data_IF_471840543755
#
_entry.id   IF_471840543755
#
_cell.length_a   1.000
_cell.length_b   1.000
_cell.length_c   1.000
_cell.angle_alpha   90.00
_cell.angle_beta   90.00
_cell.angle_gamma   90.00
#
_symmetry.space_group_name_H-M   'P 1'
#
loop_
_entity.id
_entity.type
_entity.pdbx_description
1 polymer ?
#
# COMPACT_ATOMS: atom_id res chain seq x y z
N UNK A 1 -33.66 -14.36 5.10
CA UNK A 1 -32.45 -13.59 6.08
C UNK A 1 -31.77 -13.92 6.74
N UNK A 2 -30.08 -14.12 6.38
CA UNK A 2 -28.68 -15.44 7.17
C UNK A 2 -28.89 -14.20 8.31
N UNK A 3 -28.86 -15.13 9.42
CA UNK A 3 -28.63 -13.77 10.90
C UNK A 3 -27.06 -14.06 11.11
N UNK A 4 -26.79 -12.63 10.96
CA UNK A 4 -25.38 -12.26 11.03
C UNK A 4 -25.02 -12.85 12.99
N UNK A 5 -24.33 -13.31 12.38
CA UNK A 5 -23.26 -14.15 14.19
C UNK A 5 -23.23 -12.83 14.74
N UNK A 6 -23.27 -12.75 15.82
CA UNK A 6 -22.58 -11.50 16.95
C UNK A 6 -21.22 -11.78 16.65
N UNK A 7 -20.56 -10.82 17.26
CA UNK A 7 -19.29 -10.72 17.28
C UNK A 7 -18.87 -10.78 18.85
N UNK A 8 -18.15 -11.91 18.94
CA UNK A 8 -17.58 -12.53 20.64
C UNK A 8 -17.61 -11.66 21.50
N UNK A 9 -17.94 -11.21 22.35
CA UNK A 9 -18.36 -10.28 23.68
C UNK A 9 -16.48 -9.92 24.41
N UNK A 10 -15.49 -9.30 23.73
CA UNK A 10 -14.40 -9.23 23.68
C UNK A 10 -13.39 -8.55 22.67
N UNK A 11 -14.04 -8.63 21.29
CA UNK A 11 -13.50 -7.91 20.25
C UNK A 11 -13.96 -6.49 19.93
N UNK A 12 -13.56 -5.68 20.96
CA UNK A 12 -13.14 -4.38 20.66
C UNK A 12 -11.96 -3.88 20.05
N UNK A 13 -11.20 -4.14 18.89
CA UNK A 13 -10.43 -3.85 18.26
C UNK A 13 -10.76 -2.80 17.33
N UNK A 14 -10.98 -2.14 17.32
CA UNK A 14 -11.50 -0.93 16.06
C UNK A 14 -9.78 -0.51 15.25
N UNK A 15 -10.24 -0.55 14.03
CA UNK A 15 -8.69 -0.83 12.96
C UNK A 15 -7.97 0.33 13.56
N UNK A 16 -6.28 0.28 13.54
CA UNK A 16 -5.38 1.32 13.69
C UNK A 16 -5.53 2.24 12.08
N UNK A 17 -6.05 3.60 12.49
CA UNK A 17 -6.70 4.76 11.74
C UNK A 17 -5.52 5.87 12.04
N UNK A 18 -4.79 6.74 10.94
CA UNK A 18 -3.64 7.66 10.94
C UNK A 18 -3.84 8.48 11.73
N UNK A 19 -3.00 9.27 12.28
CA UNK A 19 -3.43 10.27 13.10
C UNK A 19 -3.87 11.70 12.00
N UNK A 20 -4.89 11.86 12.53
CA UNK A 20 -6.02 12.90 11.38
C UNK A 20 -5.67 14.36 11.32
N UNK A 21 -6.60 15.30 10.60
CA UNK A 21 -5.70 16.44 10.48
C UNK A 21 -4.88 17.28 9.78
N UNK A 22 -4.68 15.73 8.81
CA UNK A 22 -3.27 16.60 8.13
C UNK A 22 -1.72 15.61 8.23
N UNK A 23 -1.96 15.18 9.75
CA UNK A 23 -0.25 14.99 9.96
C UNK A 23 -0.06 13.63 9.25
N UNK A 24 -0.20 12.75 9.31
CA UNK A 24 0.34 12.01 8.28
C UNK A 24 0.21 12.45 6.77
N UNK A 25 -0.15 13.38 6.62
CA UNK A 25 0.48 13.98 5.23
C UNK A 25 1.59 14.93 5.17
N UNK A 26 1.72 15.07 6.56
CA UNK A 26 3.15 16.01 6.74
C UNK A 26 4.33 15.00 7.16
N UNK A 27 4.06 13.79 7.17
CA UNK A 27 4.69 12.83 8.07
C UNK A 27 4.96 11.80 7.13
N UNK A 28 4.70 11.60 5.76
CA UNK A 28 4.61 10.05 5.61
C UNK A 28 5.65 10.24 4.21
N UNK A 29 6.73 10.98 4.57
CA UNK A 29 7.47 10.94 3.60
C UNK A 29 8.32 9.39 3.51
N UNK A 30 8.20 8.53 4.00
CA UNK A 30 9.11 7.40 3.81
C UNK A 30 7.85 6.34 2.96
N UNK A 31 6.87 6.71 3.63
CA UNK A 31 5.51 5.68 2.71
C UNK A 31 6.02 6.55 1.52
N UNK A 32 6.14 7.90 1.35
CA UNK A 32 5.97 8.46 -0.21
C UNK A 32 7.24 8.07 -1.24
N UNK A 33 8.40 7.74 -0.37
CA UNK A 33 9.54 7.16 -1.11
C UNK A 33 9.52 5.47 -1.65
N UNK A 34 8.83 4.78 -0.67
CA UNK A 34 8.52 3.83 -0.98
C UNK A 34 7.60 3.48 -2.18
N UNK A 35 6.46 4.28 -2.19
CA UNK A 35 5.75 4.33 -3.57
C UNK A 35 5.60 4.62 -4.29
N UNK A 36 6.88 5.89 -4.20
CA UNK A 36 7.37 6.40 -5.97
C UNK A 36 8.01 5.31 -6.72
N UNK A 37 8.83 4.15 -5.76
CA UNK A 37 9.46 3.01 -6.77
C UNK A 37 8.56 2.76 -7.24
N UNK A 38 6.79 2.40 -6.98
CA UNK A 38 6.04 1.81 -7.53
C UNK A 38 4.96 2.15 -8.73
N UNK A 39 5.84 3.30 -8.98
CA UNK A 39 5.06 4.54 -10.29
C UNK A 39 5.24 3.88 -12.03
N UNK A 40 6.26 3.27 -12.25
CA UNK A 40 6.94 2.76 -13.10
C UNK A 40 6.02 0.91 -13.33
N UNK A 41 6.08 0.41 -12.14
CA UNK A 41 5.08 -0.66 -12.65
C UNK A 41 3.68 -0.17 -12.72
N UNK A 42 3.04 0.84 -12.16
CA UNK A 42 1.46 1.17 -12.68
C UNK A 42 1.54 2.07 -13.70
N UNK A 43 2.70 2.53 -14.17
CA UNK A 43 2.22 3.03 -15.89
C UNK A 43 2.47 1.97 -16.54
N UNK A 44 3.27 0.63 -16.66
CA UNK A 44 3.06 -0.42 -17.63
C UNK A 44 1.99 -0.72 -17.04
N UNK A 45 1.38 -0.90 -16.03
CA UNK A 45 0.29 -1.76 -15.80
C UNK A 45 -0.84 -1.32 -16.65
N UNK A 46 -1.26 0.17 -16.39
CA UNK A 46 -2.28 0.98 -17.33
C UNK A 46 -2.01 0.83 -18.80
N UNK A 47 -0.48 1.15 -18.88
CA UNK A 47 -0.29 0.56 -21.00
C UNK A 47 -0.30 -0.53 -21.26
N UNK A 48 -1.12 -1.29 -20.67
CA UNK A 48 -1.61 -3.03 -20.61
C UNK A 48 -3.19 -3.39 -20.75
N UNK A 49 -3.44 -2.49 -19.29
CA UNK A 49 -4.84 -2.84 -18.86
C UNK A 49 -5.78 -2.70 -19.85
N UNK A 50 -6.67 -3.55 -19.77
CA UNK A 50 -7.82 -3.62 -20.99
C UNK A 50 -8.49 -2.15 -21.07
N UNK A 51 -9.11 -1.69 -21.52
CA UNK A 51 -10.25 -0.18 -21.75
C UNK A 51 -11.48 -1.23 -21.89
N UNK A 52 -12.15 -0.14 -21.56
CA UNK A 52 -13.97 -0.84 -21.43
C UNK A 52 -14.08 -0.58 -23.09
N UNK A 53 -14.89 -1.79 -23.44
CA UNK A 53 -15.39 -1.79 -25.08
C UNK A 53 -16.88 -1.56 -24.92
N UNK A 54 -17.73 -1.12 -23.91
CA UNK A 54 -19.16 -0.87 -23.75
C UNK A 54 -18.95 0.49 -24.27
N UNK A 55 -20.25 0.66 -24.58
CA UNK A 55 -21.05 2.55 -24.03
C UNK A 55 -21.30 2.60 -23.18
N UNK A 56 -20.64 3.43 -22.48
CA UNK A 56 -20.37 4.42 -20.94
C UNK A 56 -19.63 3.75 -20.28
N UNK A 57 -18.75 2.84 -20.68
CA UNK A 57 -18.19 1.82 -19.77
C UNK A 57 -17.06 2.64 -19.14
N UNK A 58 -16.66 2.38 -18.03
CA UNK A 58 -16.02 3.40 -17.31
C UNK A 58 -14.51 2.64 -16.70
N UNK A 59 -13.27 2.83 -16.73
CA UNK A 59 -11.88 2.84 -16.51
C UNK A 59 -12.25 3.04 -14.97
N UNK A 60 -11.66 1.98 -13.77
CA UNK A 60 -11.71 2.19 -12.77
C UNK A 60 -10.42 1.83 -12.01
N UNK A 61 -9.66 2.99 -11.15
CA UNK A 61 -8.44 3.08 -10.69
C UNK A 61 -8.94 2.64 -9.33
N UNK A 62 -8.30 1.97 -8.77
CA UNK A 62 -8.84 1.59 -7.07
C UNK A 62 -7.40 1.81 -6.64
N UNK A 63 -7.72 2.66 -5.06
CA UNK A 63 -6.23 3.46 -4.38
C UNK A 63 -6.48 2.55 -3.15
N UNK A 64 -6.19 0.96 -2.60
CA UNK A 64 -6.29 0.92 -1.16
C UNK A 64 -5.80 1.03 -0.28
N UNK A 65 -6.09 1.67 0.82
CA UNK A 65 -5.42 2.43 1.68
C UNK A 65 -5.19 3.27 1.68
N UNK A 66 -6.32 4.57 1.28
CA UNK A 66 -5.63 6.11 0.75
C UNK A 66 -4.88 6.69 1.67
N UNK A 67 -5.53 6.43 3.23
CA UNK A 67 -5.42 7.29 4.20
C UNK A 67 -6.04 8.81 3.67
N UNK A 68 -4.78 10.32 3.93
CA UNK A 68 -5.39 11.53 3.98
C UNK A 68 -4.69 11.81 2.46
N UNK A 69 -4.93 10.39 1.45
CA UNK A 69 -4.68 11.09 0.02
C UNK A 69 -3.60 11.66 -0.86
N UNK A 70 -2.70 12.65 0.47
CA UNK A 70 -1.20 13.35 0.21
C UNK A 70 -0.41 12.69 -0.55
N UNK A 71 -0.05 11.30 -0.51
CA UNK A 71 1.10 9.57 -1.06
C UNK A 71 -0.10 8.99 -2.05
N UNK A 72 -1.35 9.56 -2.82
CA UNK A 72 -2.38 8.88 -3.57
C UNK A 72 -2.09 9.77 -4.85
N UNK A 73 -1.89 10.85 -4.93
CA UNK A 73 -2.11 12.31 -6.03
C UNK A 73 -0.94 11.28 -7.29
N UNK A 74 0.21 11.41 -6.68
CA UNK A 74 1.70 10.92 -7.68
C UNK A 74 1.37 9.67 -8.61
N UNK A 75 1.21 8.58 -7.79
CA UNK A 75 0.49 7.10 -8.65
C UNK A 75 -0.79 7.24 -9.55
N UNK A 76 -2.12 8.48 -9.16
CA UNK A 76 -3.24 8.19 -10.04
C UNK A 76 -2.41 9.16 -10.66
N UNK A 77 -1.96 10.09 -10.46
CA UNK A 77 -1.81 11.34 -11.61
C UNK A 77 -0.55 10.49 -13.12
N UNK A 78 -0.28 9.29 -12.81
CA UNK A 78 1.07 8.55 -13.47
C UNK A 78 0.12 7.93 -14.29
N UNK A 79 -0.89 7.54 -13.79
CA UNK A 79 -2.36 6.43 -14.47
C UNK A 79 -2.31 7.08 -15.58
N UNK A 80 -3.03 8.04 -14.74
CA UNK A 80 -3.77 9.55 -16.20
C UNK A 80 -3.12 9.50 -16.77
N UNK A 81 -2.14 10.03 -16.57
CA UNK A 81 -1.27 10.65 -17.95
C UNK A 81 -1.32 9.38 -19.21
N UNK A 82 -0.82 8.09 -18.77
CA UNK A 82 -0.54 6.90 -19.80
C UNK A 82 -2.17 6.47 -20.32
N UNK A 83 -3.40 6.74 -19.70
CA UNK A 83 -4.72 6.61 -20.46
C UNK A 83 -4.73 7.85 -21.00
N UNK A 84 -4.79 8.97 -20.43
CA UNK A 84 -4.52 9.98 -21.65
C UNK A 84 -4.05 9.65 -22.80
N UNK A 85 -2.52 9.27 -23.34
CA UNK A 85 -2.18 8.90 -24.44
C UNK A 85 -3.14 7.54 -24.75
N UNK A 86 -3.30 6.95 -24.56
CA UNK A 86 -4.06 6.11 -25.12
C UNK A 86 -5.40 6.48 -25.70
N UNK A 87 -6.14 6.99 -24.44
CA UNK A 87 -7.55 7.47 -25.26
C UNK A 87 -7.34 8.62 -26.47
N UNK A 88 -6.15 9.00 -26.49
CA UNK A 88 -6.17 9.99 -27.73
C UNK A 88 -5.53 8.84 -28.60
N UNK A 89 -4.59 7.99 -28.73
CA UNK A 89 -4.73 7.88 -29.98
C UNK A 89 -5.75 6.84 -30.58
N UNK A 90 -6.40 6.22 -29.45
CA UNK A 90 -7.98 5.51 -29.87
C UNK A 90 -8.44 6.33 -30.96
N UNK A 91 -8.67 7.39 -30.54
CA UNK A 91 -9.37 8.70 -31.14
C UNK A 91 -8.77 8.83 -33.13
N UNK A 92 -7.81 9.21 -32.64
CA UNK A 92 -6.60 9.43 -34.03
C UNK A 92 -7.39 8.61 -34.70
N UNK A 93 -6.71 6.94 -34.30
CA UNK A 93 -6.83 5.77 -35.32
C UNK A 93 -8.34 5.85 -35.68
N UNK A 94 -9.47 6.59 -35.18
CA UNK A 94 -10.59 6.09 -35.90
C UNK A 94 -11.03 6.74 -36.57
N UNK A 95 -10.22 8.46 -36.63
CA UNK A 95 -10.63 8.91 -37.71
C UNK A 95 -9.42 8.84 -38.99
N UNK A 96 -8.87 8.29 -39.41
CA UNK A 96 -8.00 7.96 -40.20
C UNK A 96 -8.68 6.95 -41.37
N UNK A 97 -9.71 6.31 -41.01
CA UNK A 97 -10.05 4.99 -42.17
C UNK A 97 -10.83 5.97 -43.19
N UNK A 98 -11.48 6.72 -43.55
CA UNK A 98 -12.27 7.71 -44.12
C UNK A 98 -11.42 8.71 -45.69
N UNK A 99 -10.84 8.23 -46.38
CA UNK A 99 -10.24 9.08 -47.17
C UNK A 99 -8.87 8.01 -48.54
N UNK A 100 -9.69 7.91 -49.29
CA UNK A 100 -8.88 6.94 -49.84
C UNK A 100 -9.51 6.40 -51.38
N UNK A 101 -10.83 7.18 -51.72
CA UNK A 101 -11.39 6.36 -53.03
C UNK A 101 -11.84 7.69 -53.72
N UNK A 102 -10.44 7.72 -54.99
CA UNK A 102 -10.97 8.62 -56.15
C UNK A 102 -9.57 8.20 -56.75
N UNK A 103 -9.83 8.33 -58.17
CA UNK A 103 -10.97 7.74 -59.36
C UNK A 103 -10.70 6.80 -60.24
N UNK A 104 -11.51 6.05 -60.86
CA UNK A 104 -11.89 5.41 -62.00
C UNK A 104 -12.82 5.78 -62.58
N UNK A 105 -12.52 6.54 -63.92
CA UNK A 105 -13.72 7.32 -65.00
C UNK A 105 -13.96 5.66 -65.58
N UNK A 106 -15.42 5.30 -65.65
CA UNK A 106 -16.01 4.44 -66.80
C UNK A 106 -17.53 4.89 -66.94
N UNK A 107 -17.73 5.91 -68.48
CA UNK A 107 -18.83 5.88 -68.96
C UNK A 107 -19.86 5.22 -69.72
N UNK A 108 -20.84 4.97 -68.62
CA UNK A 108 -22.02 4.50 -70.15
C UNK A 108 -23.02 3.13 -69.33
N UNK A 109 -24.35 3.47 -69.24
CA UNK A 109 -25.68 3.00 -69.27
C UNK A 109 -26.90 3.41 -69.34
N UNK A 110 -27.92 3.83 -70.26
CA UNK A 110 -28.67 4.74 -69.79
C UNK A 110 -30.07 3.81 -68.43
N UNK A 111 -30.86 4.64 -68.13
CA UNK A 111 -32.05 4.84 -67.61
C UNK A 111 -33.26 4.30 -67.88
N UNK A 112 -33.86 3.14 -67.42
CA UNK A 112 -35.92 3.37 -67.50
C UNK A 112 -36.78 3.71 -66.32
N UNK A 113 -37.72 4.14 -67.03
CA UNK A 113 -38.38 5.11 -66.68
C UNK A 113 -39.01 5.01 -65.81
N UNK A 114 -40.07 6.10 -64.71
CA UNK A 114 -40.50 6.54 -63.52
C UNK A 114 -42.28 5.89 -63.33
N UNK A 115 -41.95 5.20 -62.09
CA UNK A 115 -43.18 4.47 -61.89
C UNK A 115 -43.68 5.08 -60.15
N UNK A 116 -44.31 6.16 -60.04
CA UNK A 116 -44.65 6.41 -58.97
C UNK A 116 -45.29 6.25 -57.68
N UNK A 117 -45.42 6.98 -56.34
CA UNK A 117 -46.27 6.75 -55.24
C UNK A 117 -45.54 6.23 -53.95
N UNK A 118 -45.36 7.25 -53.18
CA UNK A 118 -45.15 6.97 -51.80
C UNK A 118 -44.39 7.46 -51.14
N UNK A 119 -44.76 8.74 -50.19
CA UNK A 119 -44.39 9.16 -49.08
C UNK A 119 -43.22 9.96 -49.26
N UNK A 120 -43.80 11.30 -48.98
CA UNK A 120 -42.57 12.52 -48.73
C UNK A 120 -42.27 12.77 -47.27
N UNK A 121 -41.52 10.94 -46.73
CA UNK A 121 -41.08 11.87 -45.26
C UNK A 121 -39.69 12.59 -45.84
N UNK A 122 -39.46 14.01 -45.39
CA UNK A 122 -38.18 14.29 -45.31
C UNK A 122 -37.35 13.56 -44.60
N UNK A 123 -36.54 13.26 -45.07
CA UNK A 123 -35.41 12.33 -44.62
C UNK A 123 -34.66 13.15 -43.18
N UNK A 124 -35.27 12.78 -41.98
CA UNK A 124 -34.37 13.62 -40.86
C UNK A 124 -32.93 13.39 -41.23
N UNK A 125 -32.09 14.77 -41.44
CA UNK A 125 -30.73 14.58 -41.40
C UNK A 125 -30.12 14.12 -40.55
N UNK A 126 -29.02 12.57 -41.13
CA UNK A 126 -28.63 12.32 -39.77
C UNK A 126 -27.64 13.07 -39.35
N UNK A 127 -28.02 13.67 -37.61
CA UNK A 127 -27.16 14.18 -37.10
C UNK A 127 -25.70 13.73 -36.36
N UNK A 128 -24.35 14.42 -37.05
CA UNK A 128 -23.21 13.86 -37.61
C UNK A 128 -23.22 13.02 -35.90
N UNK A 129 -22.44 12.30 -35.80
CA UNK A 129 -22.35 10.99 -34.76
C UNK A 129 -21.99 12.13 -34.15
N UNK A 130 -21.90 11.78 -32.47
CA UNK A 130 -21.44 13.05 -31.86
C UNK A 130 -19.71 12.44 -32.08
N UNK A 131 -18.82 13.29 -31.33
CA UNK A 131 -17.32 13.01 -31.37
C UNK A 131 -17.18 11.34 -30.08
N UNK A 132 -16.27 11.02 -30.20
CA UNK A 132 -16.20 9.40 -29.57
C UNK A 132 -15.58 10.73 -28.34
N UNK A 133 -16.97 10.24 -27.34
CA UNK A 133 -17.01 11.06 -25.59
C UNK A 133 -15.52 10.67 -25.06
N UNK A 134 -15.09 11.38 -24.31
CA UNK A 134 -13.75 11.19 -23.20
C UNK A 134 -13.62 9.80 -22.66
N UNK A 135 -13.07 8.79 -22.66
CA UNK A 135 -12.80 7.94 -21.40
C UNK A 135 -13.11 8.30 -20.07
N UNK A 136 -14.35 7.68 -19.67
CA UNK A 136 -14.62 8.19 -18.35
C UNK A 136 -13.59 7.15 -17.41
N UNK A 137 -13.36 7.63 -16.20
CA UNK A 137 -12.22 7.08 -15.34
C UNK A 137 -12.53 7.36 -14.05
N UNK A 138 -12.80 6.30 -13.31
CA UNK A 138 -13.42 6.66 -11.91
C UNK A 138 -12.18 6.01 -10.64
N UNK A 139 -11.53 7.35 -10.08
CA UNK A 139 -10.69 6.92 -9.11
C UNK A 139 -11.21 6.86 -7.51
N UNK A 140 -11.20 5.41 -6.83
CA UNK A 140 -11.90 5.19 -5.87
C UNK A 140 -10.66 4.51 -4.57
N UNK A 141 -10.95 5.90 -3.81
CA UNK A 141 -10.17 5.74 -2.76
C UNK A 141 -10.44 4.71 -1.55
N UNK A 142 -9.92 3.57 -0.96
CA UNK A 142 -10.46 2.92 -0.17
C UNK A 142 -9.90 2.95 0.68
N UNK A 143 -10.14 3.08 2.22
CA UNK A 143 -9.97 3.13 3.21
C UNK A 143 -11.19 2.50 4.29
N UNK A 144 -10.47 2.56 5.41
CA UNK A 144 -11.04 2.26 6.98
C UNK A 144 -12.57 3.08 7.57
N UNK A 145 -13.64 3.18 7.67
CA UNK A 145 -14.78 4.09 7.70
C UNK A 145 -14.16 5.37 8.75
N UNK A 146 -13.60 4.90 9.93
CA UNK A 146 -12.52 5.92 10.73
C UNK A 146 -11.49 6.87 9.84
N UNK A 147 -11.14 6.79 8.58
CA UNK A 147 -10.51 7.04 8.07
C UNK A 147 -10.79 8.88 7.81
N UNK A 148 -9.40 9.54 7.70
CA UNK A 148 -9.91 11.43 7.50
C UNK A 148 -10.38 11.43 6.60
N UNK A 149 -11.39 11.59 6.04
CA UNK A 149 -12.12 11.90 4.63
C UNK A 149 -11.88 12.89 4.55
N UNK A 150 -12.12 14.06 5.55
CA UNK A 150 -12.03 15.34 5.17
C UNK A 150 -10.53 16.06 4.94
N UNK A 151 -9.67 15.69 5.21
CA UNK A 151 -8.40 15.61 4.65
C UNK A 151 -7.77 15.14 3.10
N UNK A 152 -8.56 13.68 2.43
CA UNK A 152 -8.59 13.50 1.80
C UNK A 152 -9.28 14.25 1.03
N UNK A 153 -10.47 15.06 0.82
CA UNK A 153 -11.20 15.58 -0.27
C UNK A 153 -10.58 16.93 -0.13
N UNK A 154 -10.05 17.36 0.84
CA UNK A 154 -9.15 18.69 1.18
C UNK A 154 -7.50 18.39 0.41
N UNK A 155 -7.15 17.23 -0.13
CA UNK A 155 -6.27 17.16 -0.75
C UNK A 155 -6.68 17.06 -2.39
N UNK A 156 -7.66 16.59 -2.87
CA UNK A 156 -8.29 16.26 -3.79
C UNK A 156 -8.75 17.54 -4.55
N UNK A 157 -9.52 18.45 -3.97
CA UNK A 157 -10.20 19.83 -3.99
C UNK A 157 -10.04 21.02 -3.82
N UNK A 158 -9.32 20.96 -2.41
CA UNK A 158 -8.88 21.86 -1.98
C UNK A 158 -8.08 23.20 -2.45
N UNK A 159 -8.04 24.74 -2.48
CA UNK A 159 -7.58 25.74 -2.76
C UNK A 159 -6.01 25.87 -2.71
N UNK A 160 -5.36 24.86 -2.73
CA UNK A 160 -3.95 24.89 -2.24
C UNK A 160 -3.86 23.32 -3.32
N UNK A 161 -4.10 22.53 -3.71
CA UNK A 161 -4.59 21.11 -4.43
C UNK A 161 -3.88 21.59 -5.59
N UNK A 162 -3.13 22.02 -6.29
CA UNK A 162 -2.42 22.11 -7.73
C UNK A 162 -1.90 21.44 -7.84
N UNK A 163 -1.33 20.46 -7.22
CA UNK A 163 -0.50 19.29 -7.77
C UNK A 163 -1.92 18.03 -7.93
N UNK A 164 -2.82 18.20 -7.40
CA UNK A 164 -3.98 17.50 -7.22
C UNK A 164 -4.56 16.94 -8.60
N UNK A 165 -4.89 15.32 -8.89
CA UNK A 165 -5.31 14.52 -9.83
C UNK A 165 -6.85 15.55 -10.60
N UNK A 166 -7.09 16.05 -9.53
CA UNK A 166 -8.61 16.81 -9.81
C UNK A 166 -8.42 17.90 -10.18
N UNK A 167 -7.26 18.97 -9.90
CA UNK A 167 -6.51 19.85 -10.64
C UNK A 167 -6.97 20.07 -11.78
N UNK A 168 -8.35 20.68 -12.82
CA UNK A 168 -8.61 21.32 -13.64
C UNK A 168 -7.53 19.99 -15.00
N UNK A 169 -8.36 18.55 -14.46
CA UNK A 169 -8.60 17.30 -14.95
C UNK A 169 -9.24 17.55 -16.48
N UNK A 170 -9.73 18.31 -16.74
CA UNK A 170 -9.66 18.44 -18.71
C UNK A 170 -8.95 18.96 -19.03
N UNK A 171 -8.60 20.32 -18.65
CA UNK A 171 -7.16 21.02 -19.11
C UNK A 171 -5.88 19.75 -19.41
N UNK A 172 -5.86 19.19 -18.19
CA UNK A 172 -4.81 18.29 -18.06
C UNK A 172 -4.77 17.12 -19.25
N UNK A 173 -6.32 16.49 -19.28
CA UNK A 173 -6.36 15.30 -19.87
C UNK A 173 -7.83 15.53 -20.56
N UNK A 174 -7.79 16.04 -21.41
CA UNK A 174 -9.00 16.29 -22.22
C UNK A 174 -9.55 15.33 -23.07
N UNK A 175 -8.75 13.89 -23.32
CA UNK A 175 -9.48 12.71 -23.61
C UNK A 175 -9.87 11.52 -22.38
N UNK A 176 -9.82 12.34 -21.38
CA UNK A 176 -10.27 11.87 -19.84
C UNK A 176 -11.70 12.63 -19.56
N UNK A 177 -12.44 12.11 -18.59
CA UNK A 177 -13.46 12.18 -17.78
C UNK A 177 -13.23 11.73 -16.21
N UNK A 178 -12.95 12.56 -15.52
CA UNK A 178 -11.92 12.18 -14.16
C UNK A 178 -13.10 12.14 -12.60
N UNK A 179 -13.41 11.45 -12.52
CA UNK A 179 -14.40 11.32 -10.91
C UNK A 179 -13.38 10.72 -10.31
N UNK A 180 -13.40 10.85 -8.82
CA UNK A 180 -12.99 10.45 -7.69
C UNK A 180 -14.06 10.49 -6.35
N UNK A 181 -14.07 9.03 -5.97
CA UNK A 181 -15.24 8.87 -5.36
C UNK A 181 -14.20 7.94 -3.85
N UNK A 182 -14.71 7.76 -2.94
CA UNK A 182 -14.49 7.28 -1.23
C UNK A 182 -15.69 6.56 -0.79
N UNK A 183 -14.35 5.24 -0.62
CA UNK A 183 -14.98 3.61 0.02
C UNK A 183 -14.69 3.21 1.17
N UNK A 184 -15.16 3.53 2.15
CA UNK A 184 -15.13 3.26 3.79
C UNK A 184 -15.22 1.82 4.10
N UNK A 185 -14.60 1.17 3.57
CA UNK A 185 -14.50 -0.40 4.02
C UNK A 185 -13.42 -0.98 4.22
N UNK A 186 -13.49 -1.99 5.15
CA UNK A 186 -11.73 -2.86 5.29
C UNK A 186 -11.26 -3.42 3.63
N UNK A 187 -10.01 -3.23 3.30
CA UNK A 187 -9.85 -3.80 2.60
C UNK A 187 -9.25 -5.92 2.26
N UNK A 188 -9.86 -5.85 3.38
CA UNK A 188 -10.31 -7.34 3.42
C UNK A 188 -11.70 -7.96 3.63
N UNK A 189 -12.25 -7.19 3.34
CA UNK A 189 -13.86 -7.42 3.01
C UNK A 189 -13.91 -7.21 1.30
N UNK A 190 -14.92 -7.64 0.33
CA UNK A 190 -15.48 -7.59 -0.95
C UNK A 190 -15.87 -6.08 -0.96
N UNK A 191 -14.58 -5.66 -1.92
CA UNK A 191 -14.99 -4.24 -2.09
C UNK A 191 -15.85 -3.48 -3.43
N UNK A 192 -15.95 -4.46 -4.37
CA UNK A 192 -16.40 -3.64 -6.21
C UNK A 192 -17.76 -5.42 -6.29
N UNK A 193 -18.46 -5.04 -7.14
CA UNK A 193 -18.77 -6.00 -7.80
C UNK A 193 -17.75 -6.72 -8.58
N UNK A 194 -17.87 -7.87 -8.92
CA UNK A 194 -17.05 -8.91 -9.81
C UNK A 194 -17.20 -8.22 -11.04
N UNK A 195 -15.39 -8.47 -11.28
CA UNK A 195 -14.95 -8.25 -12.93
C UNK A 195 -15.34 -6.58 -13.18
N UNK A 196 -14.92 -5.21 -12.36
CA UNK A 196 -15.49 -4.53 -12.12
C UNK A 196 -14.21 -3.04 -12.01
N UNK A 197 -13.15 -3.80 -11.62
CA UNK A 197 -11.69 -3.06 -11.25
C UNK A 197 -10.37 -3.44 -12.66
N UNK A 198 -10.37 -1.99 -13.11
CA UNK A 198 -9.14 -2.42 -14.05
C UNK A 198 -7.89 -2.69 -13.60
N UNK A 199 -7.75 -1.09 -12.83
CA UNK A 199 -6.30 -0.99 -11.82
C UNK A 199 -6.60 -0.89 -10.60
N UNK A 200 -5.72 -1.42 -9.55
CA UNK A 200 -5.82 -0.96 -8.36
C UNK A 200 -4.29 -1.07 -7.62
N UNK A 201 -4.17 -0.32 -6.73
CA UNK A 201 -2.69 0.12 -6.32
C UNK A 201 -3.29 -0.08 -4.47
N UNK A 202 -1.93 -0.84 -3.51
CA UNK A 202 -1.71 -0.68 -2.91
C UNK A 202 -0.87 -0.69 -1.97
N UNK A 203 -0.80 0.39 -1.09
CA UNK A 203 0.71 0.46 -1.02
C UNK A 203 0.42 0.76 0.71
N UNK A 204 1.91 0.46 1.33
CA UNK A 204 2.19 0.41 2.45
C UNK A 204 0.92 0.30 3.63
N UNK A 205 0.17 -0.98 3.74
CA UNK A 205 -1.07 -0.64 3.91
C UNK A 205 -1.50 -2.51 4.26
N UNK A 206 -0.91 -3.26 3.51
CA UNK A 206 -1.15 -4.72 3.31
C UNK A 206 -0.29 -5.65 5.17
N UNK A 207 0.56 -4.84 5.70
CA UNK A 207 0.69 -5.02 6.56
C UNK A 207 0.13 -4.90 7.97
N UNK A 208 -1.39 -3.81 7.89
CA UNK A 208 -2.59 -4.29 9.28
C UNK A 208 -3.27 -5.20 8.69
N UNK A 209 -3.45 -5.67 9.98
CA UNK A 209 -4.60 -6.89 10.34
C UNK A 209 -5.65 -6.50 10.85
N UNK A 210 -6.46 -6.46 10.68
CA UNK A 210 -7.95 -6.27 11.11
C UNK A 210 -8.00 -6.70 12.19
N UNK A 211 -7.25 -7.52 13.14
CA UNK A 211 -7.58 -8.18 14.30
C UNK A 211 -6.35 -8.05 14.98
N UNK A 212 -5.74 -8.25 16.20
CA UNK A 212 -4.91 -8.42 16.49
C UNK A 212 -4.92 -9.80 17.40
N UNK A 213 -3.95 -10.95 17.03
CA UNK A 213 -4.32 -12.29 17.04
C UNK A 213 -4.17 -12.67 18.97
N UNK A 214 -5.01 -13.04 19.74
CA UNK A 214 -5.37 -13.48 21.60
C UNK A 214 -3.98 -13.53 21.74
N UNK A 215 -3.33 -14.33 21.42
CA UNK A 215 -1.80 -14.40 22.23
C UNK A 215 -0.82 -13.30 21.22
N UNK A 216 -0.76 -12.66 22.13
CA UNK A 216 0.13 -11.32 22.32
C UNK A 216 1.21 -11.46 22.87
N UNK A 217 2.39 -10.23 22.54
CA UNK A 217 3.42 -10.41 22.72
C UNK A 217 3.73 -10.10 24.27
N UNK A 218 3.85 -10.18 25.48
CA UNK A 218 4.36 -9.72 26.72
C UNK A 218 5.70 -8.98 27.00
N UNK A 219 6.41 -8.81 26.09
CA UNK A 219 8.23 -9.13 26.44
C UNK A 219 8.47 -7.83 25.60
N UNK A 220 7.67 -7.48 24.43
CA UNK A 220 7.88 -6.68 23.39
C UNK A 220 6.70 -5.70 22.99
N UNK A 221 6.76 -4.58 22.12
CA UNK A 221 5.24 -4.01 21.85
C UNK A 221 5.27 -4.82 20.58
N UNK A 222 6.32 -5.35 19.71
CA UNK A 222 6.49 -5.93 18.66
C UNK A 222 6.26 -7.07 18.32
N UNK A 223 5.44 -7.64 17.02
CA UNK A 223 5.76 -9.17 17.38
C UNK A 223 7.11 -9.95 16.72
N UNK A 224 7.58 -9.03 15.99
CA UNK A 224 9.01 -9.83 14.83
C UNK A 224 10.19 -9.38 16.09
N UNK A 225 10.16 -8.89 17.47
CA UNK A 225 11.32 -9.10 18.50
C UNK A 225 10.60 -10.08 19.91
N UNK A 226 9.88 -10.84 19.56
CA UNK A 226 9.32 -11.53 20.76
C UNK A 226 9.88 -12.68 21.03
N UNK A 227 10.19 -13.28 22.34
CA UNK A 227 10.95 -14.80 22.26
C UNK A 227 10.34 -15.78 22.71
N UNK A 228 8.49 -15.79 21.94
CA UNK A 228 7.47 -16.57 21.89
C UNK A 228 7.64 -16.64 21.14
N UNK A 229 8.37 -18.31 20.16
CA UNK A 229 7.85 -18.26 18.97
C UNK A 229 6.50 -18.73 18.17
N UNK A 230 5.71 -19.12 19.50
CA UNK A 230 4.10 -19.14 19.18
C UNK A 230 3.47 -18.17 18.96
N UNK A 231 3.79 -17.03 19.55
CA UNK A 231 3.46 -15.95 19.14
C UNK A 231 3.64 -15.52 18.30
N UNK A 232 4.89 -15.36 17.68
CA UNK A 232 5.46 -14.87 16.58
C UNK A 232 4.44 -16.16 15.69
N UNK A 233 4.82 -16.84 15.52
CA UNK A 233 3.78 -17.78 14.47
C UNK A 233 2.26 -17.50 14.51
N UNK A 234 1.36 -17.28 15.41
CA UNK A 234 0.28 -16.77 15.12
C UNK A 234 0.09 -15.44 14.36
N UNK A 235 0.39 -14.62 14.50
CA UNK A 235 0.63 -12.97 13.93
C UNK A 235 1.34 -13.39 12.54
N UNK A 236 2.40 -14.44 12.25
CA UNK A 236 2.66 -15.04 10.83
C UNK A 236 1.23 -15.61 9.82
N UNK A 237 0.67 -16.48 10.76
CA UNK A 237 -0.74 -17.25 10.03
C UNK A 237 -1.31 -16.05 9.72
N UNK A 238 -1.57 -15.79 10.90
CA UNK A 238 -2.89 -14.42 10.85
C UNK A 238 -2.56 -13.67 9.88
N UNK A 239 -1.37 -12.92 9.31
CA UNK A 239 -1.24 -11.69 8.16
C UNK A 239 -1.03 -12.64 6.92
N UNK A 240 -0.68 -13.93 7.07
CA UNK A 240 -0.52 -15.05 5.63
C UNK A 240 -2.05 -15.70 5.32
N UNK A 241 -3.20 -15.49 5.94
CA UNK A 241 -4.53 -15.92 5.67
C UNK A 241 -5.21 -14.76 5.37
N UNK A 242 -5.02 -13.18 5.60
CA UNK A 242 -5.64 -11.78 5.84
C UNK A 242 -4.94 -11.71 4.00
N UNK A 243 -3.45 -11.85 3.82
CA UNK A 243 -2.84 -11.75 2.46
C UNK A 243 -3.75 -12.29 1.23
N UNK A 244 -3.88 -13.75 2.19
CA UNK A 244 -4.50 -14.99 0.87
C UNK A 244 -6.06 -14.08 0.88
N UNK A 245 -6.94 -14.08 1.61
CA UNK A 245 -8.11 -13.69 1.58
C UNK A 245 -8.18 -12.56 0.65
N UNK A 246 -7.14 -11.24 0.63
CA UNK A 246 -6.97 -10.34 -0.23
C UNK A 246 -7.11 -10.48 -1.26
N UNK A 247 -5.89 -11.22 -2.11
CA UNK A 247 -5.32 -11.61 -3.04
C UNK A 247 -7.06 -12.63 -4.09
N UNK A 248 -7.81 -13.20 -2.85
CA UNK A 248 -8.73 -13.93 -3.37
C UNK A 248 -9.94 -13.14 -3.84
N UNK A 249 -10.40 -12.18 -3.06
CA UNK A 249 -11.20 -10.98 -3.58
C UNK A 249 -10.78 -10.28 -4.49
N UNK A 250 -9.61 -9.77 -4.61
CA UNK A 250 -9.20 -8.59 -5.64
C UNK A 250 -8.97 -9.53 -7.02
N UNK A 251 -8.79 -10.43 -6.97
CA UNK A 251 -9.01 -11.14 -7.97
C UNK A 251 -10.17 -11.77 -8.80
N UNK A 252 -11.35 -11.60 -7.85
CA UNK A 252 -12.60 -11.85 -8.31
C UNK A 252 -13.10 -10.30 -8.38
N UNK A 253 -12.87 -9.40 -8.11
CA UNK A 253 -13.34 -8.27 -8.77
C UNK A 253 -12.65 -7.49 -9.48
N UNK A 254 -11.38 -7.96 -10.32
CA UNK A 254 -10.49 -7.11 -11.32
C UNK A 254 -11.16 -7.99 -12.51
N UNK A 255 -11.57 -6.82 -13.73
CA UNK A 255 -11.69 -7.73 -14.65
C UNK A 255 -10.51 -8.81 -15.33
N UNK A 256 -10.74 -9.24 -16.19
CA UNK A 256 -9.74 -10.24 -16.89
C UNK A 256 -8.48 -9.03 -17.53
N UNK A 257 -6.97 -9.57 -17.25
CA UNK A 257 -6.18 -8.74 -18.16
C UNK A 257 -5.71 -7.69 -16.91
N UNK A 258 -7.23 -7.07 -15.94
CA UNK A 258 -6.82 -6.37 -14.71
C UNK A 258 -5.45 -6.56 -14.52
N UNK A 259 -4.72 -5.25 -13.50
CA UNK A 259 -3.52 -5.39 -12.63
C UNK A 259 -3.95 -5.13 -11.38
N UNK A 260 -3.29 -5.55 -10.44
CA UNK A 260 -3.21 -5.00 -8.96
C UNK A 260 -1.62 -4.74 -9.25
N UNK A 261 -1.05 -3.49 -8.62
CA UNK A 261 0.40 -3.05 -8.20
C UNK A 261 0.03 -2.86 -6.86
N UNK A 262 1.23 -3.69 -6.32
CA UNK A 262 1.63 -3.60 -4.54
C UNK A 262 2.58 -4.06 -4.21
N UNK A 263 3.19 -2.89 -2.71
CA UNK A 263 4.05 -3.51 -2.12
C UNK A 263 3.80 -3.91 -1.09
N UNK A 264 4.67 -4.71 -0.46
CA UNK A 264 4.02 -5.40 1.15
C UNK A 264 5.39 -4.81 1.77
N UNK A 265 5.55 -4.46 2.88
CA UNK A 265 6.38 -4.06 4.17
C UNK A 265 7.27 -5.55 4.63
N UNK A 266 8.27 -6.15 4.37
CA UNK A 266 9.02 -7.46 4.26
C UNK A 266 9.56 -7.36 5.61
N UNK A 267 9.96 -8.50 6.35
CA UNK A 267 11.00 -8.61 7.64
C UNK A 267 11.63 -9.82 7.74
N UNK A 268 12.94 -10.00 7.40
CA UNK A 268 13.63 -10.97 7.55
C UNK A 268 14.50 -11.19 9.19
N UNK A 269 14.06 -12.02 9.72
CA UNK A 269 14.53 -12.33 11.41
C UNK A 269 15.93 -12.41 11.24
N UNK A 270 16.62 -11.20 12.31
CA UNK A 270 17.83 -10.87 12.07
C UNK A 270 18.66 -10.12 11.06
N UNK A 271 17.92 -9.67 10.40
CA UNK A 271 18.39 -8.51 9.75
C UNK A 271 17.57 -7.45 9.94
N UNK A 272 16.36 -7.60 10.29
CA UNK A 272 15.36 -6.02 10.46
C UNK A 272 15.07 -6.23 11.56
N UNK A 273 15.80 -6.93 12.85
CA UNK A 273 14.99 -6.85 14.20
C UNK A 273 15.51 -5.58 14.60
N UNK A 274 16.75 -5.16 14.46
CA UNK A 274 16.74 -3.73 15.22
C UNK A 274 15.99 -2.46 14.50
N UNK A 275 15.12 -2.31 13.50
CA UNK A 275 14.14 -1.38 13.31
C UNK A 275 13.01 -1.57 14.28
N UNK A 276 13.03 -2.43 15.27
CA UNK A 276 11.77 -2.00 16.06
C UNK A 276 12.47 -1.83 17.49
N UNK A 277 13.63 -2.06 17.81
CA UNK A 277 14.32 -2.15 19.17
C UNK A 277 14.18 -0.61 19.99
N UNK A 278 14.32 0.83 18.83
CA UNK A 278 13.85 2.12 19.65
C UNK A 278 12.56 1.91 20.81
N UNK A 279 11.15 1.14 19.49
CA UNK A 279 10.18 1.27 20.22
C UNK A 279 9.93 0.65 21.32
N UNK A 280 10.38 -0.83 21.13
CA UNK A 280 10.28 -1.62 22.50
C UNK A 280 11.44 -1.03 23.74
N UNK A 281 12.16 -0.94 23.42
CA UNK A 281 12.84 -0.30 24.54
C UNK A 281 12.15 1.34 25.60
N UNK A 282 11.44 2.18 24.71
CA UNK A 282 10.98 3.06 25.20
C UNK A 282 9.54 2.52 26.01
N UNK A 283 9.12 1.46 25.39
CA UNK A 283 7.94 1.04 26.35
C UNK A 283 8.37 0.81 27.63
N UNK A 284 9.58 -0.62 27.61
CA UNK A 284 9.49 -0.95 28.76
C UNK A 284 11.01 -0.48 29.42
N UNK A 285 11.44 0.28 29.58
CA UNK A 285 11.74 1.53 30.23
C UNK A 285 10.36 2.24 30.70
N UNK A 286 9.20 2.58 30.24
CA UNK A 286 8.09 2.99 31.02
C UNK A 286 7.73 2.16 32.13
N UNK A 287 7.69 1.20 31.33
CA UNK A 287 7.30 -0.22 32.58
C UNK A 287 8.13 -0.07 33.71
N UNK A 288 9.50 0.13 33.77
CA UNK A 288 10.85 -0.36 34.46
C UNK A 288 10.56 1.28 35.57
N UNK A 289 9.78 2.09 34.60
CA UNK A 289 9.91 3.41 35.59
C UNK A 289 8.43 3.74 36.50
N UNK A 290 7.49 2.39 36.34
CA UNK A 290 5.99 2.69 37.14
C UNK A 290 5.03 3.69 36.64
N UNK A 291 5.46 3.77 35.70
CA UNK A 291 4.63 4.91 34.85
C UNK A 291 3.43 3.86 33.73
N UNK A 292 3.77 2.61 33.09
CA UNK A 292 3.37 1.85 32.84
C UNK A 292 2.99 0.39 32.91
N UNK A 293 2.21 -0.07 33.84
CA UNK A 293 1.87 -1.60 33.97
C UNK A 293 2.20 -2.44 33.00
N UNK A 294 3.36 -4.09 33.33
CA UNK A 294 3.42 -5.41 32.75
C UNK A 294 2.21 -5.51 31.92
N UNK A 295 1.04 -5.93 32.07
CA UNK A 295 -0.11 -5.98 31.27
C UNK A 295 -0.79 -5.30 30.31
N UNK A 296 0.12 -3.72 30.74
CA UNK A 296 -0.09 -2.95 28.96
C UNK A 296 0.57 -2.73 27.74
N UNK A 297 2.03 -3.68 28.45
CA UNK A 297 2.41 -4.32 27.06
C UNK A 297 2.09 -5.22 26.06
N UNK A 298 1.11 -5.98 26.15
CA UNK A 298 0.02 -6.56 25.21
C UNK A 298 -0.47 -5.51 24.62
N UNK A 299 -1.72 -4.81 25.56
CA UNK A 299 -2.69 -4.51 25.11
C UNK A 299 -1.95 -2.85 24.00
N UNK A 300 -0.65 -2.54 24.26
CA UNK A 300 -0.45 -1.67 23.24
C UNK A 300 0.13 -2.24 22.05
N UNK A 301 0.36 -3.50 21.32
CA UNK A 301 0.81 -3.99 20.33
C UNK A 301 -0.18 -3.73 19.39
N UNK A 302 0.42 -3.03 17.86
CA UNK A 302 -0.25 -2.60 17.00
C UNK A 302 -0.01 -4.06 16.46
N UNK A 303 -1.77 -3.78 15.38
CA UNK A 303 -2.41 -4.65 14.68
C UNK A 303 -1.63 -5.19 13.34
N UNK A 304 -0.04 -5.01 13.60
CA UNK A 304 0.88 -4.84 12.23
C UNK A 304 1.49 -5.98 12.65
N UNK A 305 1.76 -6.84 11.13
CA UNK A 305 3.12 -7.82 10.71
C UNK A 305 3.27 -7.63 9.79
N UNK A 306 4.96 -7.55 9.35
CA UNK A 306 5.29 -7.37 7.87
C UNK A 306 5.48 -9.01 7.81
N UNK A 307 5.23 -8.77 6.15
CA UNK A 307 5.22 -10.39 5.76
C UNK A 307 6.95 -11.16 5.60
N UNK A 308 7.21 -11.82 5.61
CA UNK A 308 8.34 -13.01 5.29
C UNK A 308 8.57 -12.79 3.80
N UNK A 309 9.44 -12.96 2.94
CA UNK A 309 9.54 -12.33 1.81
C UNK A 309 9.54 -14.16 0.68
N UNK A 310 10.05 -15.26 2.18
CA UNK A 310 9.12 -16.42 1.25
C UNK A 310 7.77 -17.13 1.65
N UNK A 311 7.22 -16.92 2.25
CA UNK A 311 5.52 -16.49 2.25
C UNK A 311 4.93 -15.89 1.35
N UNK A 312 5.17 -14.59 1.10
CA UNK A 312 4.69 -13.44 -0.09
C UNK A 312 4.88 -14.56 -1.31
N UNK A 313 5.54 -15.09 -1.46
CA UNK A 313 6.21 -15.59 -3.00
C UNK A 313 5.39 -17.13 -2.80
N UNK A 314 5.23 -18.00 -1.85
CA UNK A 314 4.41 -19.08 -1.43
C UNK A 314 3.07 -19.46 -1.74
N UNK A 315 2.44 -17.90 -1.06
CA UNK A 315 1.16 -17.33 -1.72
C UNK A 315 0.73 -16.98 -2.86
N UNK A 316 1.71 -16.24 -3.72
CA UNK A 316 1.67 -16.09 -5.18
C UNK A 316 1.26 -17.48 -6.12
N UNK A 317 2.62 -18.23 -5.79
CA UNK A 317 2.46 -19.43 -6.56
C UNK A 317 1.23 -20.36 -6.35
N UNK A 318 0.89 -20.65 -4.70
CA UNK A 318 -0.87 -21.50 -4.79
C UNK A 318 -1.38 -21.07 -3.76
N UNK A 319 -2.89 -20.80 -4.36
CA UNK A 319 -3.68 -20.21 -3.84
C UNK A 319 -4.15 -22.09 -2.81
N UNK A 320 -4.24 -21.29 -1.28
CA UNK A 320 -4.51 -22.86 -0.49
C UNK A 320 -5.68 -21.83 -0.41
N UNK A 321 -7.03 -22.34 0.38
CA UNK A 321 -7.81 -22.27 0.64
C UNK A 321 -7.96 -21.53 2.23
N UNK A 322 -8.25 -20.06 2.32
CA UNK A 322 -8.45 -19.66 3.48
C UNK A 322 -9.11 -20.70 5.20
N UNK A 323 -7.75 -20.64 5.87
CA UNK A 323 -8.64 -21.20 7.00
C UNK A 323 -9.70 -20.55 7.60
N UNK A 324 -10.96 -20.99 7.66
CA UNK A 324 -12.14 -20.65 8.41
C UNK A 324 -11.86 -20.81 9.53
N UNK A 325 -12.02 -19.74 10.04
CA UNK A 325 -11.89 -19.77 11.97
C UNK A 325 -13.13 -20.18 12.44
N UNK A 326 -13.87 -20.99 11.46
CA UNK A 326 -15.47 -21.58 12.03
C UNK A 326 -15.57 -22.90 11.85
N UNK A 327 -15.26 -23.78 13.09
CA UNK A 327 -15.53 -25.06 13.32
C UNK A 327 -16.77 -25.93 12.53
N UNK A 328 -16.64 -26.73 11.64
CA UNK A 328 -17.73 -27.43 10.89
C UNK A 328 -18.07 -28.16 12.34
N UNK A 329 -19.88 -28.07 11.97
CA UNK A 329 -20.55 -28.74 13.36
C UNK A 329 -20.71 -30.45 12.87
N UNK A 330 -20.20 -31.01 11.94
CA UNK A 330 -19.85 -32.23 11.78
C UNK A 330 -18.35 -33.29 11.20
N UNK A 331 -18.50 -34.32 11.43
CA UNK A 331 -17.62 -34.98 10.80
C UNK A 331 -17.52 -35.19 9.66
N UNK A 332 -17.31 -34.61 8.87
CA UNK A 332 -16.86 -34.76 7.18
C UNK A 332 -15.42 -35.30 6.82
N UNK A 333 -15.20 -36.45 6.00
CA UNK A 333 -13.47 -36.05 6.05
C UNK A 333 -13.27 -35.45 5.23
N UNK A 334 -11.84 -34.70 5.92
CA UNK A 334 -11.32 -33.93 5.15
C UNK A 334 -10.91 -33.54 3.36
N UNK A 335 -10.64 -32.32 3.47
CA UNK A 335 -10.76 -32.58 1.71
C UNK A 335 -9.14 -31.89 1.52
N UNK A 336 -8.96 -33.54 0.34
CA UNK A 336 -7.52 -33.20 -0.30
C UNK A 336 -7.21 -31.75 -0.35
N UNK A 337 -5.79 -31.35 -0.06
CA UNK A 337 -5.45 -29.62 -0.50
C UNK A 337 -5.66 -29.83 -2.26
N UNK A 338 -6.85 -29.92 -2.48
CA UNK A 338 -6.80 -28.95 -4.23
C UNK A 338 -6.13 -27.82 -4.57
N UNK A 339 -4.94 -27.77 -4.66
CA UNK A 339 -4.26 -27.13 -4.92
C UNK A 339 -4.77 -26.36 -6.62
N UNK A 340 -5.77 -24.86 -6.12
CA UNK A 340 -6.27 -24.35 -7.53
C UNK A 340 -5.06 -23.34 -7.70
N UNK A 341 -4.93 -23.23 -9.16
CA UNK A 341 -3.73 -22.54 -9.96
C UNK A 341 -4.23 -20.66 -9.48
N UNK A 342 -3.03 -20.63 -9.16
CA UNK A 342 -3.18 -18.67 -8.50
C UNK A 342 -3.82 -18.27 -10.01
N UNK A 343 -4.98 -17.92 -9.67
CA UNK A 343 -5.48 -16.27 -10.53
C UNK A 343 -4.54 -15.43 -11.00
N UNK A 344 -3.32 -14.83 -10.22
CA UNK A 344 -2.55 -14.32 -10.84
C UNK A 344 -1.38 -14.44 -11.67
N UNK A 345 -1.11 -13.76 -12.38
CA UNK A 345 0.18 -13.80 -13.39
C UNK A 345 1.26 -12.62 -12.61
N UNK A 346 2.15 -13.37 -12.38
CA UNK A 346 3.47 -12.43 -11.48
C UNK A 346 4.47 -11.77 -12.70
N UNK A 347 3.46 -10.54 -12.87
CA UNK A 347 4.84 -10.03 -13.88
C UNK A 347 6.16 -9.19 -13.67
N UNK A 348 5.78 -8.98 -12.42
CA UNK A 348 7.05 -8.20 -11.60
C UNK A 348 6.97 -8.51 -9.79
N UNK A 349 7.87 -9.27 -9.44
CA UNK A 349 8.22 -9.62 -8.19
C UNK A 349 9.75 -8.96 -7.72
N UNK A 350 10.16 -7.97 -6.76
CA UNK A 350 11.43 -7.23 -6.65
C UNK A 350 11.46 -7.55 -4.90
N UNK A 351 11.99 -7.41 -4.36
CA UNK A 351 12.48 -7.26 -2.57
C UNK A 351 13.68 -5.71 -2.44
N UNK A 352 13.69 -5.07 -2.48
CA UNK A 352 14.51 -4.02 -2.36
C UNK A 352 14.51 -3.20 -0.81
N UNK A 353 15.69 -2.89 -0.30
CA UNK A 353 15.94 -1.97 0.79
C UNK A 353 15.61 -0.47 0.46
N UNK A 354 14.66 -0.08 1.17
CA UNK A 354 14.80 1.51 0.97
C UNK A 354 14.96 2.07 1.92
N UNK A 355 15.78 2.74 2.14
CA UNK A 355 16.57 4.02 3.17
C UNK A 355 15.27 5.13 2.99
N UNK A 356 15.37 5.54 4.66
CA UNK A 356 14.51 6.49 5.25
C UNK A 356 14.99 7.88 4.65
N UNK A 357 14.47 8.92 3.82
CA UNK A 357 14.77 9.81 3.34
C UNK A 357 15.65 10.75 3.90
N UNK A 358 14.85 10.81 5.19
CA UNK A 358 15.52 12.03 6.10
C UNK A 358 16.98 11.39 6.89
N UNK A 359 16.86 9.88 6.65
CA UNK A 359 18.74 9.32 7.15
C UNK A 359 19.18 9.11 6.30
N UNK A 360 18.95 9.38 4.68
CA UNK A 360 19.81 9.60 3.80
C UNK A 360 20.20 10.94 3.99
N UNK A 361 19.82 12.36 4.13
CA UNK A 361 19.96 13.47 4.22
C UNK A 361 21.03 13.66 5.48
N UNK A 362 20.45 13.44 6.48
CA UNK A 362 21.82 13.06 7.80
C UNK A 362 22.92 12.92 7.58
N UNK A 363 23.08 11.50 6.63
CA UNK A 363 24.11 10.67 6.41
C UNK A 363 25.19 11.69 5.36
N UNK A 364 24.26 12.17 4.53
CA UNK A 364 24.70 13.04 3.16
C UNK A 364 25.26 14.50 4.48
N UNK A 365 25.63 14.80 5.35
CA UNK A 365 25.32 16.23 6.19
C UNK A 365 24.56 17.11 6.10
N UNK A 366 23.23 16.66 5.29
CA UNK A 366 22.18 18.23 5.30
C UNK A 366 21.03 18.00 6.21
N UNK A 367 20.75 17.27 7.22
CA UNK A 367 20.31 16.90 8.22
C UNK A 367 20.59 17.10 9.37
N UNK A 368 20.49 18.11 10.66
CA UNK A 368 21.31 17.24 11.66
C UNK A 368 20.61 15.97 12.80
N UNK A 369 21.18 15.91 13.49
CA UNK A 369 20.93 14.58 14.28
C UNK A 369 19.08 14.80 14.96
N UNK A 370 19.14 16.12 15.35
CA UNK A 370 17.99 16.36 15.89
C UNK A 370 16.64 16.37 14.54
N UNK A 371 17.06 16.71 13.74
CA UNK A 371 16.22 16.59 12.63
C UNK A 371 15.66 15.28 11.90
N UNK A 372 16.80 14.56 11.96
CA UNK A 372 16.60 13.00 11.17
C UNK A 372 15.68 12.26 12.86
N UNK A 373 16.03 12.38 14.04
CA UNK A 373 15.11 11.93 15.14
C UNK A 373 13.73 12.64 14.93
N UNK A 374 13.72 13.88 14.88
CA UNK A 374 11.97 14.15 14.56
C UNK A 374 11.48 13.27 13.52
N UNK A 375 11.83 13.79 12.27
CA UNK A 375 11.26 13.11 11.77
C UNK A 375 11.57 11.32 11.46
N UNK A 376 11.95 10.61 11.79
CA UNK A 376 11.61 9.15 12.26
C UNK A 376 10.72 8.88 13.29
N UNK A 377 10.48 9.77 14.26
CA UNK A 377 9.76 9.79 15.79
C UNK A 377 7.91 10.13 15.31
N UNK A 378 8.05 11.68 14.59
CA UNK A 378 6.89 11.83 13.79
C UNK A 378 6.27 10.60 12.73
N UNK A 379 7.56 10.43 12.14
CA UNK A 379 6.78 9.18 11.01
C UNK A 379 6.17 7.72 12.05
N UNK A 380 6.70 7.20 13.31
CA UNK A 380 5.87 6.32 13.76
C UNK A 380 4.72 7.45 14.46
N UNK A 381 4.66 8.54 14.88
CA UNK A 381 3.33 8.57 15.39
C UNK A 381 2.14 9.13 14.99
N UNK A 382 2.50 9.19 13.38
CA UNK A 382 1.63 9.69 12.56
C UNK A 382 0.82 8.34 12.07
N UNK A 383 1.08 7.37 12.57
CA UNK A 383 1.08 5.58 12.43
C UNK A 383 0.23 5.17 13.52
N UNK A 384 0.82 5.41 14.76
CA UNK A 384 0.41 4.49 15.43
C UNK A 384 -0.03 5.49 17.20
N UNK A 385 -0.83 6.96 17.32
CA UNK A 385 -0.46 7.60 18.41
C UNK A 385 -1.99 7.25 18.50
N UNK A 386 -3.46 7.28 17.60
CA UNK A 386 -4.69 7.13 17.51
C UNK A 386 -4.65 5.37 18.60
N UNK A 387 -3.98 5.18 17.85
CA UNK A 387 -3.60 3.51 18.88
C UNK A 387 -3.24 3.47 20.28
N UNK A 388 -2.41 4.14 20.67
CA UNK A 388 -1.92 4.15 22.17
C UNK A 388 -3.01 4.92 22.85
N UNK A 389 -3.47 6.22 22.23
CA UNK A 389 -4.11 6.90 22.90
C UNK A 389 -5.35 6.42 23.58
N UNK A 390 -6.07 5.71 22.56
CA UNK A 390 -7.03 4.54 22.47
C UNK A 390 -6.98 3.42 23.50
N UNK A 391 -5.93 2.87 23.60
CA UNK A 391 -5.89 1.82 24.45
C UNK A 391 -5.25 2.42 25.85
N UNK A 392 -4.94 3.23 26.44
CA UNK A 392 -4.34 3.75 27.30
C UNK A 392 -5.72 4.74 28.15
N UNK A 393 -6.48 5.51 27.33
CA UNK A 393 -7.42 5.96 27.77
C UNK A 393 -8.54 4.82 28.33
N UNK A 394 -8.64 3.90 27.63
CA UNK A 394 -9.54 2.77 28.51
C UNK A 394 -8.98 2.08 29.88
N UNK A 395 -7.50 1.77 30.03
CA UNK A 395 -7.05 1.61 31.25
C UNK A 395 -6.55 2.64 32.16
N UNK A 396 -6.22 3.32 31.67
CA UNK A 396 -5.83 4.41 32.57
C UNK A 396 -6.87 5.82 32.83
N UNK A 397 -6.79 6.60 33.45
CA UNK A 397 -7.88 7.87 34.26
C UNK A 397 -8.33 8.72 32.99
N UNK A 398 -8.92 8.33 31.99
CA UNK A 398 -9.51 8.67 31.04
C UNK A 398 -8.52 8.99 29.52
N UNK A 399 -9.03 10.14 28.87
CA UNK A 399 -8.11 10.99 27.58
C UNK A 399 -6.86 11.79 27.83
N UNK A 400 -6.88 12.42 29.19
CA UNK A 400 -5.87 13.40 29.82
C UNK A 400 -4.87 12.47 30.25
N UNK A 401 -5.02 11.58 30.69
CA UNK A 401 -4.08 11.00 31.40
C UNK A 401 -3.12 9.78 30.52
N UNK A 402 -3.66 9.12 29.35
CA UNK A 402 -3.57 8.85 28.42
C UNK A 402 -2.97 9.79 27.09
N UNK A 403 -3.35 10.84 27.07
CA UNK A 403 -2.30 11.95 26.61
C UNK A 403 -0.58 12.00 27.03
N UNK A 404 -0.79 12.19 28.45
CA UNK A 404 0.40 12.32 29.56
C UNK A 404 1.61 11.03 28.60
N UNK A 405 0.84 10.50 28.83
CA UNK A 405 1.48 8.95 28.90
C UNK A 405 2.35 8.59 27.58
N UNK A 406 1.32 8.94 26.59
CA UNK A 406 1.32 8.98 25.25
C UNK A 406 2.50 10.10 24.43
N UNK A 407 2.74 11.11 25.23
CA UNK A 407 3.70 12.03 24.77
C UNK A 407 5.07 11.41 25.81
N UNK A 408 5.09 10.96 27.09
CA UNK A 408 5.97 10.46 27.75
C UNK A 408 6.57 9.11 26.61
N UNK A 409 5.85 8.43 26.19
CA UNK A 409 6.29 7.21 25.36
C UNK A 409 7.13 7.98 24.35
N UNK A 410 6.55 9.13 23.70
CA UNK A 410 7.22 9.49 21.93
C UNK A 410 8.72 10.11 22.48
N UNK A 411 9.00 10.92 23.68
CA UNK A 411 9.96 11.41 24.48
C UNK A 411 11.14 10.17 24.80
N UNK A 412 10.57 9.28 25.36
CA UNK A 412 11.39 8.23 25.50
C UNK A 412 12.03 7.39 23.94
N UNK A 413 11.02 6.98 23.30
CA UNK A 413 11.34 7.03 21.68
C UNK A 413 12.65 8.15 21.24
N UNK A 414 12.55 8.95 21.23
CA UNK A 414 13.21 9.98 20.91
C UNK A 414 14.41 10.12 21.39
N UNK A 415 14.41 9.68 22.74
CA UNK A 415 15.96 9.73 23.36
C UNK A 415 16.41 8.34 22.52
N UNK A 416 15.54 6.90 22.43
CA UNK A 416 15.99 6.07 21.89
C UNK A 416 16.54 5.89 20.43
N UNK A 417 15.61 6.34 20.02
CA UNK A 417 16.02 6.42 18.51
C UNK A 417 17.23 7.24 18.17
N UNK A 418 17.97 8.32 18.67
CA UNK A 418 18.67 9.55 19.00
C UNK A 418 19.78 8.64 19.52
N UNK A 419 20.37 7.81 20.50
CA UNK A 419 21.03 6.76 21.15
C UNK A 419 21.75 6.15 20.31
N UNK A 420 20.98 5.52 19.54
CA UNK A 420 21.17 4.65 18.46
C UNK A 420 21.52 5.18 17.06
N UNK A 421 21.31 6.25 16.61
CA UNK A 421 21.72 7.33 15.78
C UNK A 421 23.51 7.40 16.41
N UNK A 422 23.52 7.57 17.03
CA UNK A 422 24.90 8.52 17.66
C UNK A 422 26.20 6.91 18.22
N UNK A 423 25.30 5.81 18.31
CA UNK A 423 26.59 4.84 18.37
C UNK A 423 26.94 3.99 16.88
N UNK A 424 26.14 4.37 15.96
CA UNK A 424 26.33 4.61 14.21
C UNK A 424 27.16 5.03 13.90
N UNK A 425 27.64 6.68 14.20
CA UNK A 425 28.93 7.30 13.91
C UNK A 425 30.25 6.94 14.74
N UNK A 426 30.15 6.63 15.95
CA UNK A 426 31.45 5.69 16.27
C UNK A 426 32.12 4.17 15.41
N UNK A 427 31.14 3.72 15.16
CA UNK A 427 31.26 2.38 14.41
C UNK A 427 31.37 2.63 12.88
N UNK A 428 31.18 3.66 12.26
CA UNK A 428 31.53 3.95 10.93
C UNK A 428 32.71 4.72 11.22
N UNK A 429 32.80 5.23 12.26
CA UNK A 429 34.15 6.55 12.34
C UNK A 429 35.71 5.14 12.47
N UNK A 430 35.05 3.93 13.27
CA UNK A 430 36.55 3.15 13.54
C UNK A 430 36.62 1.80 12.32
N UNK A 431 35.87 1.98 11.48
CA UNK A 431 35.92 1.49 10.26
C UNK A 431 36.97 2.46 9.42
N UNK A 432 37.05 3.79 9.18
CA UNK A 432 37.38 4.51 8.36
C UNK A 432 38.73 4.66 8.75
N UNK A 433 39.40 4.02 10.14
CA UNK A 433 40.35 4.74 10.33
C UNK A 433 41.87 3.54 10.56
N UNK A 434 41.27 2.25 9.58
CA UNK A 434 42.38 0.84 9.48
C UNK A 434 42.50 1.01 8.30
N UNK A 435 43.23 2.45 7.37
CA UNK A 435 43.79 2.58 6.19
C UNK A 435 44.98 3.72 6.46
N UNK A 436 45.69 3.78 7.41
CA UNK A 436 46.74 4.51 7.47
C UNK A 436 47.92 4.13 8.13
N UNK A 437 48.81 3.06 8.01
CA UNK A 437 49.76 2.55 9.05
C UNK A 437 50.40 1.49 8.19
N UNK A 438 51.13 1.57 7.01
CA UNK A 438 52.46 0.73 6.60
C UNK A 438 53.65 0.54 7.88
N UNK A 439 53.81 -0.81 8.16
CA UNK A 439 55.24 -1.34 8.75
C UNK A 439 55.89 -1.61 10.00
N UNK A 440 55.57 -2.70 10.09
CA UNK A 440 56.46 -3.82 10.82
C UNK A 440 56.40 -5.12 10.84
N UNK A 441 57.50 -6.24 9.98
CA UNK A 441 57.40 -7.39 10.12
C UNK A 441 57.47 -8.29 11.71
N UNK A 442 56.61 -9.09 12.24
CA UNK A 442 56.46 -9.91 13.02
C UNK A 442 56.05 -10.80 13.33
N UNK A 443 56.37 -12.57 13.52
CA UNK A 443 56.07 -13.49 13.69
C UNK A 443 55.34 -13.66 14.99
N UNK A 444 54.04 -14.32 14.25
CA UNK A 444 53.44 -14.69 16.15
C UNK A 444 52.27 -15.65 15.63
N UNK A 445 52.14 -17.22 16.37
CA UNK A 445 50.63 -17.82 16.36
C UNK A 445 49.34 -17.59 16.66
N UNK A 446 48.30 -17.81 15.88
CA UNK A 446 47.19 -18.77 16.60
C UNK A 446 46.24 -17.41 16.70
N UNK A 447 45.24 -17.61 16.28
CA UNK A 447 43.57 -16.49 16.68
C UNK A 447 42.83 -17.21 15.69
N UNK A 448 41.63 -17.43 16.72
CA UNK A 448 40.30 -18.32 16.20
C UNK A 448 39.61 -17.45 14.81
N UNK A 449 39.00 -18.60 14.14
CA UNK A 449 38.20 -18.24 12.76
C UNK A 449 36.73 -16.93 13.93
N UNK A 450 37.08 -15.76 13.69
CA UNK A 450 36.61 -14.83 13.76
C UNK A 450 35.93 -14.38 11.98
N UNK A 451 34.45 -14.77 12.08
CA UNK A 451 33.49 -14.27 10.58
C UNK A 451 33.55 -12.69 11.22
N UNK A 452 34.24 -12.02 10.61
CA UNK A 452 34.36 -10.11 9.97
C UNK A 452 32.53 -10.51 9.93
N UNK A 453 32.17 -9.72 11.17
CA UNK A 453 30.66 -9.31 10.17
C UNK A 453 30.46 -8.12 9.71
N UNK A 454 30.50 -8.50 8.31
CA UNK A 454 30.18 -7.41 7.29
C UNK A 454 29.10 -6.50 7.86
N UNK A 455 30.16 -4.76 8.21
CA UNK A 455 28.81 -4.09 8.14
C UNK A 455 27.24 -4.34 7.77
N UNK A 456 26.54 -4.38 8.40
CA UNK A 456 24.86 -4.57 8.47
C UNK A 456 24.78 -3.17 7.72
N UNK A 457 24.47 -2.79 6.76
CA UNK A 457 23.29 -1.68 6.81
C UNK A 457 22.83 -0.87 7.38
N UNK A 458 22.73 -0.06 8.36
CA UNK A 458 22.15 0.32 9.08
C UNK A 458 20.46 0.36 9.38
N UNK A 459 20.13 -0.52 10.05
CA UNK A 459 18.83 -1.14 10.57
C UNK A 459 17.68 0.10 10.84
N UNK A 460 17.93 1.50 11.35
CA UNK A 460 17.26 2.41 11.76
C UNK A 460 16.58 3.07 10.51
N UNK A 461 17.93 3.02 9.43
CA UNK A 461 17.62 4.11 8.04
C UNK A 461 17.16 3.20 6.99
N UNK A 462 16.55 2.12 7.20
CA UNK A 462 15.90 1.38 6.11
C UNK A 462 14.45 0.38 6.28
N UNK A 463 14.11 -0.09 5.54
CA UNK A 463 12.79 -1.00 5.33
C UNK A 463 12.84 -2.06 3.85
N UNK A 464 13.09 -3.00 3.97
CA UNK A 464 12.73 -4.13 3.37
C UNK A 464 11.41 -3.96 2.68
N UNK A 465 11.18 -4.00 1.43
CA UNK A 465 10.44 -3.85 0.66
C UNK A 465 9.67 -4.78 -0.43
N UNK A 466 8.50 -6.09 -0.72
CA UNK A 466 8.43 -6.41 -1.73
C UNK A 466 6.94 -5.97 -2.68
N UNK A 467 7.86 -5.48 -3.89
CA UNK A 467 7.09 -4.76 -4.65
C UNK A 467 6.52 -5.53 -6.22
N UNK A 468 5.39 -5.58 -6.38
CA UNK A 468 4.52 -6.70 -7.04
C UNK A 468 3.90 -6.03 -8.14
N UNK A 469 3.62 -6.74 -9.34
CA UNK A 469 2.66 -6.29 -10.21
C UNK A 469 2.35 -7.67 -10.53
N UNK A 470 1.04 -7.97 -9.70
CA UNK A 470 0.00 -8.81 -10.26
C UNK A 470 -0.92 -8.64 -11.68
N UNK A 471 -1.20 -9.47 -12.40
CA UNK A 471 -2.08 -9.59 -13.48
C UNK A 471 -2.81 -10.60 -13.79
N UNK A 472 -4.46 -10.03 -13.28
CA UNK A 472 -5.41 -10.77 -13.59
C UNK A 472 -5.73 -11.81 -14.99
N UNK A 473 -5.56 -13.22 -14.79
CA UNK A 473 -5.16 -14.68 -15.56
C UNK A 473 -7.17 -14.46 -16.47
#
# INVERSE_FOLDING_TARGET
>A
MAARAAAPAGADVMPAVMKAEGFYNQNSQFQRSMIDRSIGFLEQAAAVAPLPTVPGGTFRIVDIGCSQGGNSVAPVSAVLKVLQSRAAASREGAGGGGGGGGGGDVPGRPTPPSGGGGGGGLPLPLLPLPPTPPLAVEVLHVDLPGNDWGSLFEVLYGSSSEVSYMSRPEERHPDLAVFAAAVGRSMYDRLFPPASVHLAMAFCCLHWQPSIPDRRPTDTLTPHCTADSETYAAFRDSANDHLRSFLAMRAEEMVQGGSLVCHLLTYTPGRDKESHASVNRAVLQMVSEGLLSPEDVPQLTLPAFMHQPADVLAILQHQGAATSATPPTSPTPSPTPSSTPSPWLVRAAEEVRVQHPAYEQYRAGRLSRDEVVRALVDGLRAVSEQHFLRVLSRRHGGPREAEGLVCVLYERLEGAVREALGGQQEEEEVEGEDEEGEGREGAGRGGGSGARRRATESSLGGRSVMYLWLQRK
#
